data_IF_430716089981
#
_entry.id   IF_430716089981
#
_cell.length_a   1.000
_cell.length_b   1.000
_cell.length_c   1.000
_cell.angle_alpha   90.00
_cell.angle_beta   90.00
_cell.angle_gamma   90.00
#
_symmetry.space_group_name_H-M   'P 1'
#
loop_
_entity.id
_entity.type
_entity.pdbx_description
1 polymer ?
#
# COMPACT_ATOMS: atom_id res chain seq x y z
N UNK A 1 2.71 -13.56 -23.73
CA UNK A 1 3.29 -12.33 -23.56
C UNK A 1 4.34 -12.46 -23.81
N UNK A 2 5.83 -13.43 -23.47
CA UNK A 2 6.98 -14.12 -23.74
C UNK A 2 7.26 -14.15 -25.08
N UNK A 3 6.38 -15.39 -25.02
CA UNK A 3 6.01 -16.26 -26.98
C UNK A 3 5.71 -15.12 -27.66
N UNK A 4 5.20 -14.02 -27.39
CA UNK A 4 5.23 -12.99 -28.63
C UNK A 4 5.97 -11.46 -28.30
N UNK A 5 6.82 -11.87 -27.63
CA UNK A 5 7.83 -10.32 -27.74
C UNK A 5 7.50 -9.56 -26.93
N UNK A 6 5.69 -9.49 -26.25
CA UNK A 6 5.08 -8.10 -24.91
C UNK A 6 6.04 -8.22 -23.86
N UNK A 7 6.55 -7.16 -23.52
CA UNK A 7 7.33 -6.53 -22.58
C UNK A 7 5.68 -6.55 -21.76
N UNK A 8 5.82 -6.78 -20.47
CA UNK A 8 4.48 -6.60 -20.09
C UNK A 8 4.47 -5.29 -19.25
N UNK A 9 3.47 -4.43 -19.09
CA UNK A 9 3.98 -3.05 -18.70
C UNK A 9 2.99 -3.49 -17.27
N UNK A 10 2.78 -2.30 -15.82
CA UNK A 10 2.75 -2.32 -14.84
C UNK A 10 1.09 -2.62 -14.86
N UNK A 11 0.63 -2.09 -15.98
CA UNK A 11 -1.32 -2.09 -16.01
C UNK A 11 -1.96 -4.12 -15.81
N UNK A 12 -0.60 -4.46 -16.70
CA UNK A 12 -0.78 -6.03 -17.30
C UNK A 12 -0.17 -6.95 -15.98
N UNK A 13 0.86 -6.39 -14.78
CA UNK A 13 1.44 -7.76 -14.17
C UNK A 13 -0.07 -6.95 -13.17
N UNK A 14 -0.31 -5.95 -13.05
CA UNK A 14 -1.33 -5.58 -11.82
C UNK A 14 -3.14 -6.33 -12.19
N UNK A 15 -3.01 -6.51 -13.42
CA UNK A 15 -4.39 -7.35 -13.90
C UNK A 15 -4.06 -8.30 -13.27
N UNK A 16 -3.04 -9.19 -13.80
CA UNK A 16 -2.43 -11.01 -13.76
C UNK A 16 -2.68 -10.95 -12.32
N UNK A 17 -1.93 -9.99 -11.43
CA UNK A 17 -1.75 -10.12 -10.29
C UNK A 17 -3.13 -10.28 -9.41
N UNK A 18 -4.08 -9.35 -9.44
CA UNK A 18 -5.49 -9.19 -9.06
C UNK A 18 -6.23 -10.77 -9.57
N UNK A 19 -5.84 -11.80 -10.65
CA UNK A 19 -6.35 -12.65 -11.14
C UNK A 19 -5.66 -14.00 -10.28
N UNK A 20 -4.35 -14.05 -9.92
CA UNK A 20 -3.79 -14.98 -9.28
C UNK A 20 -4.11 -14.74 -7.53
N UNK A 21 -4.44 -13.65 -7.12
CA UNK A 21 -4.84 -13.27 -5.70
C UNK A 21 -6.12 -13.79 -5.54
N UNK A 22 -7.09 -13.31 -6.67
CA UNK A 22 -8.25 -14.02 -6.36
C UNK A 22 -8.46 -15.25 -6.51
N UNK A 23 -7.68 -15.91 -7.86
CA UNK A 23 -7.34 -17.36 -7.92
C UNK A 23 -6.59 -17.97 -6.25
N UNK A 24 -6.45 -17.19 -5.58
CA UNK A 24 -5.24 -17.99 -4.18
C UNK A 24 -6.44 -18.11 -3.55
N UNK A 25 -7.60 -17.44 -3.27
CA UNK A 25 -8.84 -17.91 -2.56
C UNK A 25 -8.93 -19.30 -2.53
N UNK A 26 -7.94 -20.17 -3.88
CA UNK A 26 -7.83 -21.70 -4.45
C UNK A 26 -6.96 -21.99 -4.18
N UNK A 27 -5.80 -22.53 -3.25
CA UNK A 27 -4.37 -22.88 -3.34
C UNK A 27 -3.85 -23.36 -4.04
N UNK A 28 -2.67 -22.51 -4.93
CA UNK A 28 -1.00 -23.04 -4.84
C UNK A 28 -0.36 -22.21 -5.93
N UNK A 29 -0.32 -20.88 -6.61
CA UNK A 29 0.00 -20.42 -7.21
C UNK A 29 0.99 -18.81 -6.55
N UNK A 30 1.79 -19.24 -5.32
CA UNK A 30 2.40 -17.89 -4.88
C UNK A 30 3.76 -17.86 -5.26
N UNK A 31 4.95 -19.15 -5.69
CA UNK A 31 5.80 -19.60 -5.91
C UNK A 31 6.12 -19.30 -7.70
N UNK A 32 5.49 -19.27 -8.36
CA UNK A 32 5.53 -18.46 -10.26
C UNK A 32 5.17 -16.95 -9.93
N UNK A 33 4.42 -16.78 -8.48
CA UNK A 33 4.68 -15.05 -8.82
C UNK A 33 5.58 -14.68 -8.40
N UNK A 34 6.65 -15.02 -7.65
CA UNK A 34 7.80 -14.71 -6.84
C UNK A 34 8.72 -14.87 -7.91
N UNK A 35 8.51 -15.65 -8.58
CA UNK A 35 9.72 -16.43 -9.67
C UNK A 35 9.83 -14.96 -11.42
N UNK A 36 8.13 -15.04 -11.32
CA UNK A 36 8.24 -13.87 -12.58
C UNK A 36 8.62 -11.80 -11.91
N UNK A 37 8.28 -11.79 -10.46
CA UNK A 37 8.78 -10.75 -9.54
C UNK A 37 10.46 -10.59 -9.77
N UNK A 38 11.26 -11.61 -9.76
CA UNK A 38 12.47 -11.51 -9.71
C UNK A 38 13.40 -11.43 -11.17
N UNK A 39 11.97 -11.07 -11.93
CA UNK A 39 12.58 -10.78 -14.11
C UNK A 39 12.25 -9.42 -14.14
N UNK A 40 11.53 -8.73 -13.41
CA UNK A 40 10.65 -7.38 -13.43
C UNK A 40 11.41 -6.37 -12.83
N UNK A 41 11.34 -5.02 -13.65
CA UNK A 41 12.03 -3.82 -13.47
C UNK A 41 11.59 -3.85 -11.42
N UNK A 42 12.56 -2.91 -10.83
CA UNK A 42 12.18 -2.22 -9.81
C UNK A 42 11.08 -1.95 -9.66
N UNK A 43 10.20 -1.00 -9.93
CA UNK A 43 9.24 -0.14 -10.25
C UNK A 43 8.03 -1.12 -10.14
N UNK A 44 7.87 -1.90 -11.00
CA UNK A 44 6.86 -2.90 -11.24
C UNK A 44 6.65 -3.90 -9.27
N UNK A 45 8.37 -4.38 -9.68
CA UNK A 45 8.19 -4.97 -8.27
C UNK A 45 7.46 -4.64 -6.86
N UNK A 46 7.81 -2.85 -6.77
CA UNK A 46 7.20 -2.80 -5.26
C UNK A 46 5.60 -2.37 -5.62
N UNK A 47 4.51 -2.23 -6.60
CA UNK A 47 3.35 -2.08 -7.06
C UNK A 47 2.71 -3.76 -6.86
N UNK A 48 3.58 -4.58 -6.72
CA UNK A 48 3.12 -5.81 -7.20
C UNK A 48 3.25 -6.63 -5.59
N UNK A 49 4.24 -6.22 -4.85
CA UNK A 49 4.50 -6.13 -3.18
C UNK A 49 2.95 -5.71 -2.76
N UNK A 50 3.13 -4.50 -3.16
CA UNK A 50 1.65 -3.82 -2.40
C UNK A 50 0.52 -4.47 -2.61
N UNK A 51 -0.09 -5.51 -3.71
CA UNK A 51 -0.80 -6.07 -3.77
C UNK A 51 -1.03 -7.55 -3.25
N UNK A 52 -0.25 -8.05 -2.96
CA UNK A 52 0.19 -8.95 -2.54
C UNK A 52 0.48 -9.46 -0.48
N UNK A 53 0.53 -8.02 -0.22
CA UNK A 53 0.90 -8.20 1.08
C UNK A 53 -1.14 -8.73 2.25
N UNK A 54 -2.47 -8.36 1.14
CA UNK A 54 -3.37 -9.28 1.50
C UNK A 54 -3.10 -10.32 2.39
N UNK A 55 -2.09 -11.29 1.18
CA UNK A 55 -2.14 -12.71 1.87
C UNK A 55 -1.14 -12.74 2.77
N UNK A 56 -0.07 -12.04 3.21
CA UNK A 56 0.69 -12.22 3.82
C UNK A 56 0.26 -11.32 5.42
N UNK A 57 -0.67 -11.16 5.82
CA UNK A 57 -1.43 -9.96 6.51
C UNK A 57 -1.25 -10.96 7.93
N UNK A 58 -1.27 -11.60 8.12
CA UNK A 58 -0.96 -12.67 9.28
C UNK A 58 0.80 -12.53 9.85
N UNK A 59 1.51 -12.30 8.76
CA UNK A 59 3.05 -11.86 8.63
C UNK A 59 3.55 -10.80 8.27
N UNK A 60 2.31 -10.01 8.16
CA UNK A 60 2.92 -8.22 7.63
C UNK A 60 4.32 -7.34 7.99
N UNK A 61 4.46 -7.43 9.10
CA UNK A 61 5.36 -6.98 9.71
C UNK A 61 6.36 -7.85 9.44
N UNK A 62 6.80 -8.85 9.46
CA UNK A 62 8.18 -9.33 9.11
C UNK A 62 8.08 -9.56 7.37
N UNK A 63 7.45 -9.22 6.98
CA UNK A 63 7.23 -8.86 5.28
C UNK A 63 7.43 -7.45 5.18
N UNK A 64 7.45 -6.62 5.96
CA UNK A 64 7.89 -5.10 6.16
C UNK A 64 9.63 -5.12 5.90
N UNK A 65 9.32 -5.62 7.58
CA UNK A 65 11.04 -5.52 8.35
C UNK A 65 12.21 -6.36 7.51
N UNK A 66 11.57 -7.49 6.32
CA UNK A 66 12.78 -8.36 5.88
C UNK A 66 12.42 -6.84 4.20
N UNK A 67 11.59 -6.60 4.26
CA UNK A 67 12.04 -5.32 2.85
C UNK A 67 12.57 -4.31 3.06
N UNK A 68 12.32 -3.89 4.26
CA UNK A 68 13.75 -2.64 4.61
C UNK A 68 14.49 -3.30 4.20
N UNK A 69 15.02 -4.47 5.25
CA UNK A 69 16.73 -4.77 5.09
C UNK A 69 17.20 -5.05 3.72
N UNK A 70 16.02 -5.66 2.58
CA UNK A 70 16.25 -5.78 1.48
C UNK A 70 16.76 -4.58 0.39
N UNK A 71 15.78 -3.48 1.28
CA UNK A 71 15.93 -2.13 0.62
C UNK A 71 14.79 -2.20 -0.78
N UNK A 72 13.96 -2.62 -0.14
CA UNK A 72 12.36 -2.60 -1.19
C UNK A 72 11.76 -1.75 -0.38
N UNK A 73 11.30 -1.23 0.78
CA UNK A 73 10.60 -0.07 1.64
C UNK A 73 11.68 0.81 2.39
N UNK A 74 11.47 1.81 1.56
CA UNK A 74 12.02 2.86 3.28
C UNK A 74 12.18 2.59 4.53
N UNK A 75 12.86 3.21 4.95
CA UNK A 75 12.82 2.89 6.55
C UNK A 75 11.88 2.91 7.41
N UNK A 76 11.07 4.43 6.63
CA UNK A 76 10.10 4.64 7.54
C UNK A 76 8.48 4.05 7.13
N UNK A 77 8.54 3.80 6.12
CA UNK A 77 7.67 3.20 5.33
C UNK A 77 6.01 4.03 5.14
N UNK A 78 6.79 5.00 4.94
CA UNK A 78 5.42 6.60 4.82
C UNK A 78 5.05 6.93 6.02
N UNK A 79 5.87 6.24 7.35
CA UNK A 79 5.49 7.48 8.89
C UNK A 79 6.33 8.18 8.32
N UNK A 80 5.72 9.56 9.18
CA UNK A 80 6.16 10.79 9.06
C UNK A 80 5.63 11.90 10.13
N UNK A 81 6.29 11.28 11.71
CA UNK A 81 6.00 11.89 12.89
C UNK A 81 4.79 11.07 13.01
N UNK A 82 3.57 12.21 13.11
CA UNK A 82 1.94 11.25 13.88
C UNK A 82 1.53 10.63 12.41
N UNK A 83 1.99 11.17 11.20
CA UNK A 83 1.29 11.47 10.09
C UNK A 83 1.92 9.60 9.22
N UNK A 84 0.79 8.80 8.43
CA UNK A 84 0.73 8.25 7.72
C UNK A 84 1.44 8.42 6.31
N UNK A 85 2.09 8.85 5.27
CA UNK A 85 1.90 8.99 3.70
C UNK A 85 1.73 7.54 2.84
N UNK A 86 0.65 8.00 2.36
CA UNK A 86 0.49 6.49 1.36
C UNK A 86 1.01 6.58 0.27
N UNK A 87 1.56 7.58 -0.22
CA UNK A 87 1.86 7.18 -1.93
C UNK A 87 3.11 6.86 -1.83
N UNK A 88 3.37 6.07 -3.10
CA UNK A 88 4.25 4.91 -3.52
C UNK A 88 5.97 5.17 -3.03
N UNK A 89 6.14 6.40 -3.36
CA UNK A 89 7.37 7.32 -2.99
C UNK A 89 7.72 7.39 -1.70
N UNK A 90 7.07 7.44 -0.92
CA UNK A 90 7.01 7.69 0.78
C UNK A 90 7.19 6.00 1.42
N UNK A 91 7.01 4.86 0.48
CA UNK A 91 6.73 3.52 1.15
C UNK A 91 8.09 2.50 0.27
N UNK A 92 7.94 2.40 -0.98
CA UNK A 92 8.95 2.12 -1.19
C UNK A 92 10.33 2.81 -1.71
N UNK A 93 11.35 1.95 -2.10
CA UNK A 93 12.49 2.56 -2.64
C UNK A 93 12.59 2.03 -4.05
N UNK A 94 13.77 3.24 -4.65
CA UNK A 94 13.45 3.28 -6.13
C UNK A 94 12.19 3.80 -6.77
N UNK A 95 11.38 4.41 -6.40
CA UNK A 95 10.18 4.87 -6.48
C UNK A 95 10.50 6.76 -6.51
N UNK A 96 11.01 7.07 -8.01
CA UNK A 96 11.18 8.28 -8.18
C UNK A 96 9.99 8.91 -8.77
N UNK A 97 8.92 9.61 -8.08
CA UNK A 97 7.99 10.34 -8.58
C UNK A 97 8.42 11.50 -9.29
N UNK A 98 8.12 11.55 -10.38
CA UNK A 98 8.25 12.05 -11.80
C UNK A 98 6.90 13.15 -11.66
N UNK A 99 6.46 14.13 -10.90
CA UNK A 99 5.17 15.02 -11.67
C UNK A 99 4.28 14.87 -10.53
N UNK A 100 2.97 16.22 -10.84
CA UNK A 100 2.09 16.50 -9.85
C UNK A 100 1.38 15.21 -9.71
N UNK A 101 1.34 14.22 -9.73
CA UNK A 101 0.22 13.13 -9.60
C UNK A 101 0.94 11.81 -8.82
N UNK A 102 1.50 11.42 -7.69
CA UNK A 102 2.39 10.40 -7.67
C UNK A 102 1.24 9.69 -6.81
N UNK A 103 1.03 7.99 -7.00
CA UNK A 103 0.27 6.93 -6.91
C UNK A 103 -0.14 7.09 -5.77
N UNK A 104 -0.86 7.03 -4.80
CA UNK A 104 -1.42 6.07 -3.45
C UNK A 104 -1.58 4.35 -3.88
N UNK A 105 -1.13 3.32 -2.87
CA UNK A 105 -0.96 2.45 -2.44
C UNK A 105 -2.32 1.65 -2.31
N UNK A 106 -2.44 0.28 -2.90
CA UNK A 106 -4.48 -0.48 -2.54
C UNK A 106 -4.00 -0.29 -1.53
N UNK A 107 -6.02 -0.18 -1.34
CA UNK A 107 -6.19 0.06 0.01
C UNK A 107 -6.25 -1.22 0.95
N UNK A 108 -5.99 -2.05 0.53
CA UNK A 108 -5.74 -3.66 1.44
C UNK A 108 -4.22 -3.35 2.31
N UNK A 109 -3.32 -2.66 1.46
CA UNK A 109 -2.10 -2.82 1.94
C UNK A 109 -2.31 -1.69 3.22
N UNK A 110 -2.85 -0.45 2.62
CA UNK A 110 -3.05 0.95 3.38
C UNK A 110 -3.37 0.21 4.73
N UNK A 111 -4.52 -0.37 4.48
CA UNK A 111 -5.32 -0.80 6.00
C UNK A 111 -4.38 -1.83 6.76
N UNK A 112 -3.17 -2.95 6.29
CA UNK A 112 -2.15 -3.48 7.01
C UNK A 112 -1.55 -2.39 7.89
N UNK A 113 -0.83 -1.38 6.86
CA UNK A 113 0.16 -0.33 7.21
C UNK A 113 0.09 0.49 8.20
N UNK A 114 -1.65 0.71 8.33
CA UNK A 114 -1.59 1.58 9.61
C UNK A 114 -1.83 0.52 11.00
N UNK A 115 -2.43 -0.52 10.63
CA UNK A 115 -2.19 -1.22 11.87
C UNK A 115 -0.73 -1.84 12.61
N UNK A 116 0.06 -1.97 11.27
CA UNK A 116 1.41 -2.01 11.63
C UNK A 116 1.86 -0.78 12.12
N UNK A 117 2.06 0.06 12.02
CA UNK A 117 2.61 1.63 12.84
C UNK A 117 1.88 1.61 13.82
N UNK A 118 0.39 1.43 13.94
CA UNK A 118 -0.05 1.44 15.21
C UNK A 118 0.44 0.83 16.36
N UNK A 119 0.75 -0.32 15.93
CA UNK A 119 1.14 -1.65 17.10
C UNK A 119 2.84 -1.56 17.18
N UNK A 120 3.36 -1.22 16.30
CA UNK A 120 5.05 -1.08 16.06
C UNK A 120 5.63 0.11 16.57
N UNK A 121 5.10 1.41 15.98
CA UNK A 121 6.20 2.16 15.40
C UNK A 121 5.30 3.45 16.00
N UNK A 122 3.92 4.40 16.12
CA UNK A 122 3.46 5.41 16.80
C UNK A 122 1.93 4.85 17.15
N UNK A 123 1.64 4.47 18.29
CA UNK A 123 0.28 4.26 18.64
C UNK A 123 -0.41 5.55 18.13
N UNK A 124 -0.46 6.71 18.40
CA UNK A 124 -0.69 7.74 17.93
C UNK A 124 -0.39 8.54 16.60
N UNK A 125 -0.91 7.84 15.59
CA UNK A 125 -1.50 8.54 14.38
C UNK A 125 -2.66 9.27 14.35
N UNK A 126 -1.92 10.55 13.80
CA UNK A 126 -3.05 11.37 13.81
C UNK A 126 -3.85 12.26 12.79
N UNK A 127 -2.73 11.47 11.69
CA UNK A 127 -3.42 11.53 10.20
C UNK A 127 -2.86 10.34 9.20
N UNK A 128 -3.27 10.75 7.89
CA UNK A 128 -3.30 9.90 6.87
C UNK A 128 -3.12 10.69 5.50
N UNK A 129 -2.16 10.45 4.82
CA UNK A 129 -2.12 11.34 3.36
C UNK A 129 -2.22 10.53 2.38
N UNK A 130 -3.29 10.50 1.61
CA UNK A 130 -3.97 8.63 0.33
C UNK A 130 -3.34 9.09 -0.68
N UNK A 131 -2.83 10.20 -1.01
CA UNK A 131 -2.63 10.52 -2.60
C UNK A 131 -3.55 11.00 -3.08
N UNK A 132 -3.42 11.21 -4.98
CA UNK A 132 -4.42 11.56 -5.90
C UNK A 132 -4.28 9.61 -6.57
N UNK A 133 -5.88 9.19 -6.17
CA UNK A 133 -5.98 8.05 -7.04
C UNK A 133 -7.61 7.71 -6.46
N UNK A 134 -7.95 7.26 -8.17
CA UNK A 134 -9.21 6.55 -8.27
C UNK A 134 -10.13 7.15 -7.85
N UNK A 135 -10.22 8.42 -7.67
CA UNK A 135 -11.80 8.88 -7.44
C UNK A 135 -12.00 9.03 -6.11
N UNK A 136 -11.26 9.22 -5.20
CA UNK A 136 -11.06 9.02 -3.68
C UNK A 136 -11.28 7.82 -2.99
N UNK A 137 -11.33 6.87 -3.88
CA UNK A 137 -11.60 5.56 -3.60
C UNK A 137 -10.74 4.99 -2.26
N UNK A 138 -9.29 5.24 -2.30
CA UNK A 138 -8.00 5.04 -0.99
C UNK A 138 -8.82 5.87 0.10
N UNK A 139 -8.54 6.99 -0.15
CA UNK A 139 -9.91 8.15 1.04
C UNK A 139 -10.77 7.35 1.35
N UNK A 140 -11.92 7.02 0.89
CA UNK A 140 -13.42 6.67 1.08
C UNK A 140 -12.95 5.37 2.00
N UNK A 141 -11.96 4.47 1.30
CA UNK A 141 -12.00 3.01 2.21
C UNK A 141 -11.32 3.07 3.31
N UNK A 142 -10.53 3.79 3.63
CA UNK A 142 -9.63 4.51 4.67
C UNK A 142 -10.33 4.88 5.99
N UNK A 143 -10.86 6.03 5.27
CA UNK A 143 -12.22 6.41 6.53
C UNK A 143 -13.36 5.27 6.70
N UNK A 144 -13.60 4.15 5.90
CA UNK A 144 -14.59 3.56 6.65
C UNK A 144 -13.92 2.29 7.51
N UNK A 145 -12.66 2.29 7.27
CA UNK A 145 -12.11 1.63 7.73
C UNK A 145 -11.79 1.87 9.46
N UNK A 146 -11.33 3.22 9.16
CA UNK A 146 -11.12 3.83 10.75
C UNK A 146 -12.43 4.12 11.60
N UNK A 147 -13.37 4.04 11.14
CA UNK A 147 -14.58 4.46 11.87
C UNK A 147 -15.17 2.68 12.10
N UNK A 148 -15.07 1.64 11.03
CA UNK A 148 -15.32 0.45 11.32
C UNK A 148 -14.57 -0.23 12.66
N UNK A 149 -13.59 -0.09 12.59
CA UNK A 149 -12.45 -1.33 13.01
C UNK A 149 -11.62 -0.05 14.66
N UNK A 150 -11.73 1.21 14.33
CA UNK A 150 -11.21 2.01 15.46
C UNK A 150 -12.18 3.20 16.13
N UNK A 151 -13.24 2.87 15.46
CA UNK A 151 -13.84 4.21 16.13
C UNK A 151 -13.76 5.89 16.05
N UNK A 152 -12.91 5.65 14.71
CA UNK A 152 -12.05 6.80 14.32
C UNK A 152 -13.10 7.91 13.58
N UNK A 153 -12.73 9.52 14.05
CA UNK A 153 -14.05 10.32 12.88
C UNK A 153 -12.85 10.80 11.98
N UNK A 154 -13.33 11.28 10.74
CA UNK A 154 -12.37 11.94 9.95
C UNK A 154 -12.33 13.69 9.95
N UNK A 155 -12.07 14.38 9.65
CA UNK A 155 -12.26 15.92 9.87
C UNK A 155 -11.05 16.19 8.02
N UNK A 156 -11.97 17.14 7.81
CA UNK A 156 -11.20 17.13 5.87
C UNK A 156 -10.38 18.30 6.19
N UNK A 157 -9.30 18.63 5.78
CA UNK A 157 -8.33 19.39 5.70
C UNK A 157 -9.02 20.57 4.50
N UNK A 158 -8.71 21.76 4.81
CA UNK A 158 -9.12 22.72 4.47
C UNK A 158 -8.50 23.00 2.87
N UNK A 159 -7.05 22.74 2.82
CA UNK A 159 -5.82 23.32 1.74
C UNK A 159 -5.23 21.67 1.33
N UNK A 160 -5.55 20.59 2.04
CA UNK A 160 -5.51 19.16 1.35
C UNK A 160 -6.01 18.42 1.33
N UNK A 161 -7.07 18.13 0.14
CA UNK A 161 -8.20 17.20 0.40
C UNK A 161 -7.86 15.66 0.24
N UNK A 162 -6.39 15.64 0.00
CA UNK A 162 -5.89 13.90 0.56
C UNK A 162 -5.70 13.52 1.77
N UNK A 163 -5.88 14.18 2.97
CA UNK A 163 -5.45 14.48 4.14
C UNK A 163 -6.97 14.03 4.44
N UNK A 164 -6.56 13.08 5.58
CA UNK A 164 -7.23 12.67 6.55
C UNK A 164 -6.95 12.52 7.82
N UNK A 165 -7.37 13.77 8.31
CA UNK A 165 -7.43 14.16 10.41
C UNK A 165 -7.92 13.06 10.79
N UNK A 166 -7.32 12.69 11.77
CA UNK A 166 -7.75 11.95 12.59
C UNK A 166 -8.56 12.17 14.26
N UNK A 167 -10.15 11.87 14.27
CA UNK A 167 -10.14 12.41 15.78
C UNK A 167 -10.63 11.03 16.65
N UNK A 168 -10.98 10.95 18.03
CA UNK A 168 -11.26 10.08 19.19
C UNK A 168 -12.80 10.59 18.76
N UNK A 169 -13.81 9.60 18.24
CA UNK A 169 -15.39 9.43 18.62
C UNK A 169 -15.91 10.46 19.73
N UNK A 170 -16.81 11.33 19.92
CA UNK A 170 -16.63 11.73 20.59
C UNK A 170 -17.96 10.97 21.36
N UNK A 171 -17.90 9.67 21.67
CA UNK A 171 -18.99 8.80 21.94
C UNK A 171 -19.04 8.11 23.55
#
# INVERSE_FOLDING_TARGET
MQQWGIKPDVAIYNAFIKVCIKAKEFDTEIWHLEEIMNKSDISAFSQIHAQLAPIEKDNFASMIDKGITQGIYKKSVGLMNHCIDLHMDKIFEGHSGDGTHIRGIPLAFARLLFCYHKQNNEPNITSIITGYHGNNTLKNGMISFLKDEFELEFIEDKFNSGMIVLKESAH
#
